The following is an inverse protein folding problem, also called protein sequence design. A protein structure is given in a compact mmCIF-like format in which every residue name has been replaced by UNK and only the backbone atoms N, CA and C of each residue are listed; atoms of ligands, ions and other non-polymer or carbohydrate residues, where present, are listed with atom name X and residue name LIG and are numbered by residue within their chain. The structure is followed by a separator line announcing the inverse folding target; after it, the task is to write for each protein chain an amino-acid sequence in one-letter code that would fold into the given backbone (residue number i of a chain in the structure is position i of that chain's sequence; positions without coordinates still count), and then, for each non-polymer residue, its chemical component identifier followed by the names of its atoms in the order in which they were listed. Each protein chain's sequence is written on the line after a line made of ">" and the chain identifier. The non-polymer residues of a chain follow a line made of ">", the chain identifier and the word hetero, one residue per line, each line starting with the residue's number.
data_IF_614406071884
#
_entry.id   IF_614406071884
#
_cell.length_a   1.000
_cell.length_b   1.000
_cell.length_c   1.000
_cell.angle_alpha   90.00
_cell.angle_beta   90.00
_cell.angle_gamma   90.00
#
_symmetry.space_group_name_H-M   'P 1'
#
loop_
_entity.id
_entity.type
_entity.pdbx_description
1 polymer ?
#
# COMPACT_ATOMS: atom_id res chain seq x y z
N UNK A 1 15.48 -21.93 0.10
CA UNK A 1 14.44 -21.42 0.91
C UNK A 1 13.29 -21.64 0.13
N UNK A 2 12.28 -21.58 0.40
CA UNK A 2 11.03 -21.39 -0.22
C UNK A 2 9.67 -19.50 -0.50
N UNK A 3 10.63 -18.92 0.42
CA UNK A 3 10.49 -17.54 0.73
C UNK A 3 10.08 -17.04 -0.99
N UNK A 4 9.13 -15.96 -1.21
CA UNK A 4 8.90 -15.66 -2.61
C UNK A 4 9.02 -13.96 -2.61
N UNK A 5 9.06 -13.44 -0.94
CA UNK A 5 9.12 -12.06 -0.74
C UNK A 5 10.01 -11.50 0.00
N UNK A 6 11.27 -10.74 0.37
CA UNK A 6 11.97 -10.18 1.08
C UNK A 6 11.08 -9.59 1.98
N UNK A 7 11.11 -9.25 2.91
CA UNK A 7 10.00 -8.22 3.86
C UNK A 7 11.66 -7.54 5.16
N UNK A 8 10.99 -6.38 5.74
CA UNK A 8 11.22 -6.25 6.82
C UNK A 8 10.55 -4.56 7.12
N UNK A 9 11.11 -3.97 8.24
CA UNK A 9 10.66 -2.89 9.17
C UNK A 9 11.97 -2.10 9.28
N UNK A 10 11.89 -1.57 8.37
CA UNK A 10 13.39 -0.96 8.66
C UNK A 10 13.56 0.81 9.68
N UNK A 11 11.96 0.76 9.67
CA UNK A 11 11.78 2.38 10.59
C UNK A 11 11.59 1.63 11.87
N UNK A 12 12.28 0.32 12.36
CA UNK A 12 12.45 0.28 13.61
C UNK A 12 13.55 0.17 14.17
N UNK A 13 14.35 0.44 13.16
CA UNK A 13 16.27 0.37 13.37
C UNK A 13 16.37 1.39 14.44
N UNK A 14 17.51 1.58 15.05
CA UNK A 14 18.01 2.12 15.97
C UNK A 14 18.37 3.70 15.74
N UNK A 15 19.01 3.61 14.47
CA UNK A 15 19.66 4.76 13.76
C UNK A 15 19.20 5.11 12.03
N UNK A 16 19.44 5.97 11.54
CA UNK A 16 19.25 6.17 9.94
C UNK A 16 20.13 5.60 9.26
N UNK A 17 21.14 4.87 9.39
CA UNK A 17 22.35 4.28 8.83
C UNK A 17 21.93 2.99 9.37
N UNK A 18 21.05 2.38 10.47
CA UNK A 18 20.57 1.25 10.28
C UNK A 18 19.69 0.74 9.38
N UNK A 19 18.86 2.61 9.50
CA UNK A 19 17.34 1.96 8.69
C UNK A 19 18.07 1.46 7.37
N UNK A 20 19.25 2.74 6.59
CA UNK A 20 19.61 2.38 5.18
C UNK A 20 20.30 1.22 4.96
N UNK A 21 21.03 0.77 5.94
CA UNK A 21 22.03 -0.65 5.94
C UNK A 21 20.81 -1.99 5.67
N UNK A 22 19.87 -2.05 6.51
CA UNK A 22 18.67 -3.06 6.08
C UNK A 22 18.41 -3.43 5.19
N UNK A 23 17.69 -2.02 4.80
CA UNK A 23 17.46 -1.79 2.96
C UNK A 23 18.02 -2.17 2.04
N UNK A 24 19.32 -1.99 2.32
CA UNK A 24 20.68 -2.57 1.37
C UNK A 24 20.44 -4.00 1.48
N UNK A 25 20.61 -4.58 2.64
CA UNK A 25 20.67 -5.94 2.89
C UNK A 25 19.05 -6.78 2.46
N UNK A 26 18.10 -6.10 2.37
CA UNK A 26 16.65 -6.70 2.01
C UNK A 26 17.04 -6.22 0.12
N UNK A 27 17.84 -5.47 -0.60
CA UNK A 27 17.69 -5.90 -1.56
C UNK A 27 18.92 -6.34 -2.55
N UNK A 28 20.16 -6.80 -1.28
CA UNK A 28 20.74 -7.52 -2.07
C UNK A 28 20.53 -9.00 -2.10
N UNK A 29 19.41 -9.36 -0.86
CA UNK A 29 19.03 -10.70 -0.62
C UNK A 29 18.07 -11.05 -1.66
N UNK A 30 17.10 -10.06 -2.58
CA UNK A 30 16.05 -10.19 -3.71
C UNK A 30 16.77 -10.12 -4.29
N UNK A 31 17.82 -9.26 -4.74
CA UNK A 31 18.33 -9.87 -5.88
C UNK A 31 19.28 -10.82 -6.59
N UNK A 32 19.51 -11.38 -5.27
CA UNK A 32 20.80 -12.81 -4.69
C UNK A 32 19.25 -14.19 -5.23
N UNK A 33 18.05 -13.83 -5.12
CA UNK A 33 17.50 -15.57 -5.47
C UNK A 33 16.50 -14.54 -5.82
N UNK A 34 16.84 -13.56 -7.19
CA UNK A 34 15.24 -12.99 -7.90
C UNK A 34 13.77 -13.35 -7.17
N UNK A 35 13.77 -12.43 -6.17
CA UNK A 35 12.45 -12.27 -5.07
C UNK A 35 12.19 -11.06 -5.26
N UNK A 36 10.61 -10.91 -4.51
CA UNK A 36 9.82 -9.47 -4.75
C UNK A 36 10.74 -8.99 -3.27
N UNK A 37 10.15 -7.68 -2.43
CA UNK A 37 10.30 -6.81 -2.19
C UNK A 37 8.96 -6.75 -1.40
N UNK A 38 9.01 -6.35 0.12
CA UNK A 38 7.83 -5.65 0.53
C UNK A 38 8.05 -5.13 1.88
N UNK A 39 8.33 -4.02 2.22
CA UNK A 39 9.05 -3.55 3.16
C UNK A 39 7.55 -2.71 3.95
N UNK A 40 7.78 -2.63 5.10
CA UNK A 40 6.74 -1.83 6.04
C UNK A 40 7.23 -0.63 6.13
N UNK A 41 7.35 0.22 5.59
CA UNK A 41 8.15 1.75 5.00
C UNK A 41 7.44 2.74 5.73
N UNK A 42 7.97 3.39 6.66
CA UNK A 42 7.75 4.95 6.85
C UNK A 42 6.36 4.69 7.68
N UNK A 43 6.27 3.47 8.41
CA UNK A 43 5.14 3.32 9.01
C UNK A 43 4.88 4.03 11.01
N UNK A 44 5.30 5.44 10.96
CA UNK A 44 5.31 6.23 11.93
C UNK A 44 4.50 7.27 11.40
N UNK A 45 4.25 8.46 12.28
CA UNK A 45 3.96 9.75 12.54
C UNK A 45 5.09 10.81 12.52
N UNK A 46 6.24 10.88 12.51
CA UNK A 46 7.40 11.07 12.34
C UNK A 46 7.33 11.34 10.61
N UNK A 47 7.31 13.25 10.69
CA UNK A 47 7.72 13.59 9.43
C UNK A 47 9.69 13.18 9.02
N UNK A 48 10.06 13.40 9.86
CA UNK A 48 11.50 13.06 9.23
C UNK A 48 12.17 11.60 9.55
N UNK A 49 10.77 11.23 8.59
CA UNK A 49 10.55 9.11 8.60
C UNK A 49 10.44 8.84 7.03
N UNK A 50 11.70 9.14 6.25
CA UNK A 50 11.78 9.43 4.32
C UNK A 50 12.74 8.56 4.00
N UNK A 51 12.62 7.02 4.77
CA UNK A 51 13.09 5.85 4.20
C UNK A 51 12.36 5.62 3.00
N UNK A 52 11.38 5.97 2.39
CA UNK A 52 10.75 5.35 0.81
C UNK A 52 11.62 6.12 0.13
N UNK A 53 12.18 7.47 -0.01
CA UNK A 53 13.15 7.28 -0.91
C UNK A 53 14.03 6.94 -1.17
N UNK A 54 14.54 5.99 -0.20
CA UNK A 54 15.80 5.34 -0.41
C UNK A 54 15.39 3.67 -0.75
N UNK A 55 14.06 3.31 -0.53
CA UNK A 55 13.58 2.30 -1.32
C UNK A 55 13.57 2.50 -2.89
N UNK A 56 12.91 3.72 -2.59
CA UNK A 56 12.77 4.12 -4.44
C UNK A 56 14.12 4.23 -5.11
N UNK A 57 15.05 5.17 -4.48
CA UNK A 57 16.64 5.15 -5.13
C UNK A 57 17.06 3.66 -5.77
N UNK A 58 16.87 2.81 -4.16
CA UNK A 58 17.55 1.59 -4.99
C UNK A 58 17.01 0.81 -5.94
N UNK A 59 15.48 0.67 -5.54
CA UNK A 59 15.08 0.04 -6.50
C UNK A 59 15.27 0.64 -8.23
N UNK A 60 15.24 1.81 -7.98
CA UNK A 60 15.74 2.50 -9.98
C UNK A 60 17.24 1.90 -10.20
N UNK A 61 18.38 1.93 -9.30
CA UNK A 61 19.50 1.67 -8.91
C UNK A 61 19.82 0.15 -9.70
N UNK A 62 18.69 -0.74 -9.05
CA UNK A 62 18.51 -1.89 -9.43
C UNK A 62 17.38 -2.84 -10.69
N UNK A 63 17.09 -1.17 -11.33
CA UNK A 63 16.13 -1.67 -12.14
C UNK A 63 14.45 -2.92 -11.34
N UNK A 64 14.82 -2.85 -10.50
CA UNK A 64 13.61 -3.55 -9.64
C UNK A 64 12.24 -2.61 -8.88
N UNK A 65 11.73 -1.91 -9.80
CA UNK A 65 10.86 -1.08 -9.52
C UNK A 65 9.45 -1.64 -9.30
N UNK A 66 9.35 -3.02 -10.23
CA UNK A 66 8.02 -3.72 -10.41
C UNK A 66 7.95 -5.15 -9.32
N UNK A 67 9.19 -4.85 -8.84
CA UNK A 67 9.17 -6.15 -7.80
C UNK A 67 9.02 -5.73 -6.64
N UNK A 68 9.22 -4.26 -6.82
CA UNK A 68 9.33 -3.24 -4.88
C UNK A 68 7.84 -2.85 -4.25
N UNK A 69 7.50 -3.68 -3.09
CA UNK A 69 6.20 -2.41 -2.61
C UNK A 69 6.48 -1.98 -1.61
N UNK A 70 6.47 -0.80 -0.81
CA UNK A 70 6.50 0.00 0.63
C UNK A 70 4.64 -0.24 0.86
N UNK A 71 4.72 -0.49 1.85
CA UNK A 71 3.83 -0.54 2.66
C UNK A 71 3.88 0.11 3.77
N UNK A 72 2.04 0.47 3.81
CA UNK A 72 1.98 1.47 5.11
C UNK A 72 2.09 3.13 4.52
N UNK A 73 3.73 3.97 4.36
CA UNK A 73 4.16 4.96 3.91
C UNK A 73 3.19 6.32 5.36
N UNK A 74 2.90 5.67 6.04
CA UNK A 74 2.02 6.42 6.93
C UNK A 74 2.87 7.70 7.14
N UNK A 75 4.13 8.29 7.11
CA UNK A 75 5.08 9.25 7.62
C UNK A 75 4.50 10.31 6.47
N UNK A 76 4.46 9.83 5.64
CA UNK A 76 4.30 10.57 4.44
C UNK A 76 3.15 11.70 4.10
N UNK A 77 1.91 11.16 5.25
CA UNK A 77 0.68 12.24 5.77
C UNK A 77 1.22 13.68 6.29
N UNK A 78 2.24 13.27 6.95
CA UNK A 78 2.36 14.69 7.30
C UNK A 78 3.92 15.45 6.93
N UNK A 79 4.15 14.99 5.97
CA UNK A 79 5.62 15.59 4.77
C UNK A 79 4.94 16.90 4.27
N UNK A 80 5.63 17.93 4.39
CA UNK A 80 5.30 19.59 3.82
C UNK A 80 5.07 18.97 2.41
N UNK A 81 4.19 19.67 1.53
CA UNK A 81 3.79 19.70 -0.26
C UNK A 81 5.17 19.87 -0.99
N UNK A 82 6.18 20.61 -0.51
CA UNK A 82 7.01 21.00 -1.81
C UNK A 82 8.32 19.83 -1.47
N UNK A 83 8.34 18.76 -0.28
CA UNK A 83 9.29 18.09 -0.21
C UNK A 83 8.23 16.47 -0.89
N UNK A 84 7.07 16.62 -0.75
CA UNK A 84 6.43 15.56 -0.86
C UNK A 84 6.13 15.67 -3.01
N UNK A 85 6.12 16.69 -3.71
CA UNK A 85 5.87 17.37 -4.91
C UNK A 85 7.59 16.59 -5.50
N UNK A 86 8.67 16.79 -4.73
CA UNK A 86 9.93 16.21 -5.36
C UNK A 86 9.80 14.78 -4.95
N UNK A 87 9.52 14.13 -4.08
CA UNK A 87 9.02 13.05 -3.92
C UNK A 87 8.67 12.41 -4.85
N UNK A 88 7.06 12.97 -5.17
CA UNK A 88 6.59 12.08 -6.57
C UNK A 88 7.54 11.66 -7.83
N UNK A 89 8.01 12.75 -8.15
CA UNK A 89 9.14 12.84 -9.02
C UNK A 89 9.84 11.44 -9.19
N UNK A 90 10.57 11.28 -8.24
CA UNK A 90 11.25 9.69 -7.92
C UNK A 90 10.52 8.44 -7.73
N UNK A 91 9.28 8.55 -6.92
CA UNK A 91 8.74 8.14 -7.04
C UNK A 91 8.10 6.77 -8.27
N UNK A 92 7.58 7.95 -9.30
CA UNK A 92 6.99 7.61 -11.04
C UNK A 92 8.57 7.20 -11.58
N UNK A 93 9.77 7.22 -11.54
CA UNK A 93 10.37 7.37 -11.84
C UNK A 93 10.44 5.56 -11.85
N UNK A 94 10.74 5.07 -10.22
CA UNK A 94 11.04 4.21 -9.39
C UNK A 94 10.25 2.92 -9.62
N UNK A 95 9.28 3.23 -10.70
CA UNK A 95 7.88 2.47 -10.64
C UNK A 95 7.29 1.42 -9.18
N UNK A 96 7.60 1.74 -8.12
CA UNK A 96 7.82 0.71 -7.01
C UNK A 96 5.91 0.90 -6.76
N UNK A 97 5.57 -0.74 -6.04
CA UNK A 97 4.10 -0.38 -5.72
C UNK A 97 3.86 0.08 -4.28
N UNK A 98 2.85 0.90 -3.88
CA UNK A 98 2.24 1.44 -2.57
C UNK A 98 0.82 0.27 -2.23
N UNK A 99 1.36 -0.04 -0.88
CA UNK A 99 0.01 -0.50 0.01
C UNK A 99 -0.39 0.18 1.18
N UNK A 100 -1.63 0.88 1.01
CA UNK A 100 -1.85 1.48 2.21
C UNK A 100 -2.84 0.30 2.89
N UNK A 101 -3.29 0.58 4.19
CA UNK A 101 -3.66 0.12 4.97
C UNK A 101 -4.74 0.83 5.79
N UNK A 102 -5.84 1.62 4.84
CA UNK A 102 -6.42 2.12 5.82
C UNK A 102 -7.48 1.95 7.25
N UNK A 103 -7.00 0.19 7.47
CA UNK A 103 -8.04 -0.21 8.89
C UNK A 103 -7.48 0.20 10.06
N UNK A 104 -5.75 -0.49 9.80
CA UNK A 104 -5.18 -0.72 10.85
C UNK A 104 -4.21 1.07 10.83
N UNK A 105 -3.61 1.39 9.64
CA UNK A 105 -3.19 2.44 9.97
C UNK A 105 -4.05 4.12 10.82
N UNK A 106 -5.27 3.84 10.39
CA UNK A 106 -6.02 5.15 11.12
C UNK A 106 -6.32 4.57 12.73
N UNK A 107 -5.85 3.52 12.56
CA UNK A 107 -6.34 3.07 14.54
C UNK A 107 -4.70 3.62 15.17
N UNK A 108 -4.09 3.17 14.16
CA UNK A 108 -2.15 2.96 14.75
C UNK A 108 -1.74 4.33 14.81
N UNK A 109 -2.04 5.14 14.00
CA UNK A 109 -1.55 5.92 13.60
C UNK A 109 -2.38 7.79 14.49
N UNK A 110 -1.54 8.51 14.54
CA UNK A 110 -2.12 9.83 15.45
C UNK A 110 -2.20 9.44 16.98
N UNK A 111 -1.60 8.51 17.33
CA UNK A 111 -1.51 8.13 19.33
C UNK A 111 -1.06 9.27 19.98
N UNK A 112 0.10 9.62 18.97
CA UNK A 112 0.84 11.11 19.99
C UNK A 112 -0.11 12.73 19.81
N UNK A 113 -0.81 12.45 18.94
CA UNK A 113 -1.05 13.95 18.70
C UNK A 113 -2.34 14.29 19.68
N UNK A 114 -2.71 15.27 19.74
CA UNK A 114 -3.85 16.02 20.52
C UNK A 114 -4.31 16.57 19.55
N UNK A 115 -5.48 17.63 19.20
CA UNK A 115 -6.43 17.66 18.47
C UNK A 115 -6.20 19.02 17.85
N UNK A 116 -6.07 19.15 16.17
CA UNK A 116 -6.70 17.80 15.31
C UNK A 116 -6.11 16.56 15.24
N UNK A 117 -6.36 15.46 15.32
CA UNK A 117 -5.58 13.81 14.90
C UNK A 117 -5.79 14.13 13.80
N UNK A 118 -4.76 13.83 13.20
CA UNK A 118 -4.38 13.28 11.62
C UNK A 118 -5.43 11.98 11.22
N UNK A 119 -5.07 11.48 10.08
CA UNK A 119 -5.65 10.62 9.39
C UNK A 119 -4.98 9.44 9.44
N UNK A 120 -3.73 9.64 9.36
CA UNK A 120 -2.59 8.58 9.86
C UNK A 120 -2.93 7.61 8.27
N UNK A 121 -3.40 7.61 7.33
CA UNK A 121 -2.99 6.96 5.65
C UNK A 121 -2.23 7.67 4.66
N UNK A 122 -1.47 7.41 4.32
CA UNK A 122 -0.37 7.98 3.05
C UNK A 122 -1.69 8.64 1.70
N UNK A 123 -0.61 9.24 1.10
CA UNK A 123 -1.10 9.74 0.08
C UNK A 123 -1.75 9.40 -1.14
N UNK A 124 -2.87 8.72 -0.93
CA UNK A 124 -2.98 7.70 -2.18
C UNK A 124 -3.85 8.83 -3.19
N UNK A 125 -4.68 9.06 -2.77
CA UNK A 125 -5.01 10.25 -3.48
C UNK A 125 -4.11 11.23 -4.48
N UNK A 126 -3.05 11.71 -4.21
CA UNK A 126 -1.81 12.07 -5.01
C UNK A 126 -1.16 10.81 -5.57
N UNK A 127 -0.93 9.81 -5.14
CA UNK A 127 -0.60 8.86 -6.60
C UNK A 127 -1.15 8.76 -7.37
N UNK A 128 -2.47 8.55 -6.99
CA UNK A 128 -3.28 8.07 -8.19
C UNK A 128 -3.23 9.16 -9.06
N UNK A 129 -3.21 10.32 -8.92
CA UNK A 129 -3.06 11.41 -9.86
C UNK A 129 -1.55 11.26 -10.52
N UNK A 130 -0.37 10.68 -9.84
CA UNK A 130 0.70 10.58 -10.22
C UNK A 130 1.04 10.28 -11.25
N UNK A 131 -0.06 8.69 -11.44
CA UNK A 131 -0.09 7.19 -12.05
C UNK A 131 0.82 6.72 -11.45
N UNK A 132 1.28 6.57 -9.92
CA UNK A 132 2.18 5.37 -9.15
C UNK A 132 1.03 4.83 -8.60
N UNK A 133 1.66 3.29 -8.58
CA UNK A 133 0.82 2.68 -8.36
C UNK A 133 0.50 1.76 -6.59
N UNK A 134 -0.65 2.12 -6.59
CA UNK A 134 -1.59 2.23 -5.19
C UNK A 134 -2.59 1.10 -4.76
N UNK A 135 -2.51 0.50 -4.20
CA UNK A 135 -3.54 -0.76 -3.66
C UNK A 135 -3.76 -0.80 -1.93
N UNK A 136 -5.20 -1.22 -1.66
CA UNK A 136 -5.35 -1.38 -0.27
C UNK A 136 -4.93 -2.77 0.46
N UNK A 137 -4.72 -2.83 1.22
CA UNK A 137 -4.55 -3.87 1.86
C UNK A 137 -4.82 -4.10 3.26
N UNK A 138 -5.35 -5.14 3.85
CA UNK A 138 -5.73 -5.23 5.25
C UNK A 138 -5.17 -5.64 6.35
N UNK A 139 -4.14 -6.09 6.25
CA UNK A 139 -2.72 -5.76 7.40
C UNK A 139 -2.78 -7.05 8.29
N UNK A 140 -3.11 -6.50 9.24
CA UNK A 140 -3.65 -7.34 10.52
C UNK A 140 -5.41 -7.76 10.19
N UNK A 141 -5.35 -9.02 10.65
CA UNK A 141 -6.41 -9.79 10.77
C UNK A 141 -7.09 -10.34 12.10
N UNK A 142 -8.01 -9.96 12.95
CA UNK A 142 -8.07 -10.92 14.23
C UNK A 142 -7.03 -10.78 15.26
N UNK A 143 -6.28 -9.69 15.40
CA UNK A 143 -4.46 -9.80 16.05
C UNK A 143 -4.83 -8.67 17.08
N UNK A 144 -3.94 -8.99 18.05
CA UNK A 144 -3.88 -7.81 18.83
C UNK A 144 -3.67 -6.73 18.47
N UNK A 145 -2.84 -6.35 17.09
CA UNK A 145 -2.87 -4.63 16.31
C UNK A 145 -4.51 -4.10 15.94
N UNK A 146 -5.19 -5.54 15.47
CA UNK A 146 -6.58 -5.34 14.80
C UNK A 146 -7.58 -6.10 15.45
N UNK A 147 -8.08 -5.84 16.14
CA UNK A 147 -9.28 -7.15 16.76
C UNK A 147 -10.55 -7.29 15.74
N UNK A 148 -10.75 -6.14 14.74
CA UNK A 148 -12.07 -6.03 14.09
C UNK A 148 -11.59 -6.73 12.62
N UNK A 149 -10.55 -7.29 12.65
CA UNK A 149 -10.39 -7.74 11.20
C UNK A 149 -10.74 -8.86 10.98
N UNK A 150 -11.47 -8.71 9.42
CA UNK A 150 -12.45 -9.52 8.77
C UNK A 150 -12.30 -10.18 7.45
N UNK A 151 -10.80 -9.83 7.24
CA UNK A 151 -10.33 -10.21 6.06
C UNK A 151 -11.08 -10.01 4.92
N UNK A 152 -12.26 -8.89 4.87
CA UNK A 152 -13.38 -8.50 4.18
C UNK A 152 -12.48 -7.61 3.40
N UNK A 153 -11.93 -7.48 2.22
CA UNK A 153 -11.53 -6.06 1.14
C UNK A 153 -12.39 -4.76 1.05
N UNK A 154 -13.71 -5.92 0.62
CA UNK A 154 -15.03 -4.07 0.70
C UNK A 154 -14.85 -3.21 1.89
N UNK A 155 -14.59 -4.24 3.17
CA UNK A 155 -14.51 -3.33 4.31
C UNK A 155 -13.40 -2.39 3.99
N UNK A 156 -12.05 -3.04 3.54
CA UNK A 156 -11.31 -2.11 3.65
C UNK A 156 -11.04 -1.29 2.88
N UNK A 157 -11.55 -1.24 1.31
CA UNK A 157 -11.65 -0.52 0.59
C UNK A 157 -12.54 0.29 0.99
N UNK A 158 -13.99 0.52 1.57
CA UNK A 158 -15.08 1.30 1.73
C UNK A 158 -14.37 2.08 3.06
N UNK A 159 -13.65 2.00 4.00
CA UNK A 159 -12.79 2.69 5.02
C UNK A 159 -12.24 3.53 4.36
N UNK A 160 -10.80 3.10 3.03
CA UNK A 160 -9.71 3.27 2.22
C UNK A 160 -10.60 4.95 1.48
N UNK A 161 -11.22 4.35 0.87
CA UNK A 161 -12.47 5.38 0.14
C UNK A 161 -12.73 6.77 0.91
N UNK A 162 -13.09 6.06 2.26
CA UNK A 162 -13.58 7.75 3.45
C UNK A 162 -12.12 8.36 3.85
N UNK A 163 -11.26 7.51 4.34
CA UNK A 163 -10.68 8.70 5.00
C UNK A 163 -9.59 8.78 3.86
N UNK A 164 -9.00 8.52 2.56
CA UNK A 164 -8.54 9.11 1.50
C UNK A 164 -9.09 9.68 1.00
N UNK A 165 -10.50 10.03 1.01
CA UNK A 165 -11.78 11.19 0.55
C UNK A 165 -11.57 11.12 -1.57
N UNK A 166 -11.91 10.05 -1.53
CA UNK A 166 -12.28 9.32 -2.51
C UNK A 166 -13.46 8.98 -2.68
N UNK A 167 -14.54 10.02 -2.77
CA UNK A 167 -15.74 10.09 -2.39
C UNK A 167 -16.62 10.90 -3.60
N UNK A 168 -16.26 11.10 -4.82
CA UNK A 168 -16.61 10.94 -6.64
C UNK A 168 -17.11 9.80 -6.92
N UNK A 169 -17.93 10.05 -7.59
CA UNK A 169 -18.68 8.65 -8.47
C UNK A 169 -17.99 7.90 -8.89
N UNK A 170 -17.09 8.88 -9.83
CA UNK A 170 -15.98 8.37 -10.61
C UNK A 170 -14.68 7.50 -10.37
N UNK A 171 -14.41 7.98 -8.41
CA UNK A 171 -13.39 7.57 -7.83
C UNK A 171 -14.20 6.38 -7.00
N UNK A 172 -15.40 6.61 -6.71
CA UNK A 172 -15.88 5.44 -5.69
C UNK A 172 -15.73 4.17 -6.89
N UNK A 173 -16.85 4.32 -7.78
CA UNK A 173 -16.58 3.25 -9.24
C UNK A 173 -15.68 2.66 -9.88
N UNK A 174 -13.95 3.18 -9.36
CA UNK A 174 -12.76 2.82 -10.08
C UNK A 174 -12.09 2.50 -8.86
N UNK A 175 -13.29 2.39 -7.74
CA UNK A 175 -12.01 2.45 -6.15
C UNK A 175 -11.97 0.76 -6.15
N UNK A 176 -12.63 -0.43 -6.93
CA UNK A 176 -12.46 -1.70 -6.93
C UNK A 176 -10.76 -1.82 -7.59
N UNK A 177 -10.64 -1.49 -8.24
CA UNK A 177 -9.54 -1.65 -8.63
C UNK A 177 -8.14 -1.49 -7.62
N UNK A 178 -8.62 -0.60 -6.80
CA UNK A 178 -7.37 -0.54 -4.96
C UNK A 178 -7.38 -1.83 -4.60
N UNK A 179 -8.28 -2.76 -4.77
CA UNK A 179 -8.31 -3.90 -3.64
C UNK A 179 -8.56 -5.37 -5.31
N UNK A 180 -8.12 -4.79 -6.28
CA UNK A 180 -7.76 -6.17 -7.65
C UNK A 180 -6.61 -5.91 -8.15
N UNK A 181 -6.93 -5.25 -9.76
CA UNK A 181 -5.71 -5.29 -10.27
C UNK A 181 -4.79 -4.09 -10.34
N UNK A 182 -4.99 -3.13 -9.00
CA UNK A 182 -3.39 -2.88 -8.79
C UNK A 182 -2.54 -3.09 -7.63
N UNK A 183 -3.75 -4.74 -6.50
CA UNK A 183 -3.40 -5.57 -6.10
C UNK A 183 -1.99 -6.62 -6.49
N UNK A 184 -3.18 -6.81 -8.03
CA UNK A 184 -2.32 -8.32 -9.01
C UNK A 184 -1.19 -7.38 -9.52
N UNK A 185 -0.86 -6.41 -10.01
CA UNK A 185 -0.08 -5.58 -9.92
C UNK A 185 1.41 -5.45 -8.84
N UNK A 186 1.33 -5.25 -8.07
CA UNK A 186 1.84 -5.18 -6.71
C UNK A 186 2.40 -6.71 -6.15
N UNK A 187 1.70 -7.85 -6.64
CA UNK A 187 1.52 -9.09 -6.19
C UNK A 187 2.62 -9.55 -7.57
N UNK A 188 2.51 -9.07 -8.77
CA UNK A 188 3.19 -9.50 -9.74
C UNK A 188 2.42 -10.43 -11.03
N UNK A 189 1.49 -10.45 -10.53
CA UNK A 189 0.57 -11.23 -10.81
C UNK A 189 0.13 -11.00 -12.63
N UNK A 190 0.42 -12.00 -13.28
CA UNK A 190 0.02 -11.47 -14.64
C UNK A 190 -1.01 -12.20 -15.89
N UNK A 191 -1.30 -13.46 -14.88
CA UNK A 191 -2.87 -14.20 -15.42
C UNK A 191 -4.38 -13.44 -14.68
N UNK A 192 -3.55 -12.20 -14.23
CA UNK A 192 -4.92 -11.63 -13.54
C UNK A 192 -6.01 -11.14 -14.24
N UNK A 193 -7.43 -10.83 -13.97
CA UNK A 193 -8.66 -10.39 -14.38
C UNK A 193 -9.22 -11.19 -15.52
N UNK A 194 -10.48 -10.92 -15.64
CA UNK A 194 -11.90 -11.54 -16.58
C UNK A 194 -10.76 -11.11 -18.23
N UNK A 195 -10.14 -12.22 -18.57
CA UNK A 195 -9.89 -12.12 -19.84
C UNK A 195 -9.97 -13.63 -20.43
N UNK A 196 -9.76 -13.73 -21.52
CA UNK A 196 -9.46 -14.91 -22.41
C UNK A 196 -8.21 -15.41 -22.09
N UNK A 197 -8.18 -16.76 -21.59
CA UNK A 197 -6.84 -17.09 -21.63
C UNK A 197 -5.89 -17.34 -19.88
N UNK A 198 -6.96 -16.02 -19.45
CA UNK A 198 -6.55 -15.89 -17.70
C UNK A 198 -7.11 -16.83 -16.90
N UNK A 199 -6.60 -17.16 -15.85
CA UNK A 199 -6.55 -18.06 -14.42
C UNK A 199 -8.38 -17.49 -14.59
N UNK A 200 -9.35 -18.39 -13.67
CA UNK A 200 -10.62 -18.07 -13.38
C UNK A 200 -10.61 -17.76 -11.74
N UNK A 201 -10.11 -16.50 -11.39
CA UNK A 201 -9.99 -16.29 -9.95
C UNK A 201 -10.92 -14.92 -10.04
N UNK A 202 -11.97 -14.90 -9.35
CA UNK A 202 -13.00 -14.25 -9.41
C UNK A 202 -14.20 -14.51 -8.31
N UNK A 203 -14.62 -13.60 -7.59
CA UNK A 203 -16.07 -13.76 -6.53
C UNK A 203 -17.07 -12.96 -7.54
N UNK A 204 -18.36 -13.70 -6.62
CA UNK A 204 -19.67 -12.97 -7.29
C UNK A 204 -19.94 -12.60 -6.28
N UNK A 205 -20.78 -11.30 -6.67
CA UNK A 205 -21.21 -10.14 -5.27
C UNK A 205 -22.38 -10.03 -5.41
N UNK A 206 -23.65 -10.10 -4.78
CA UNK A 206 -24.83 -9.87 -5.28
C UNK A 206 -24.94 -8.67 -5.16
N UNK A 207 -24.40 -8.26 -5.90
CA UNK A 207 -24.82 -6.26 -6.35
C UNK A 207 -24.92 -6.03 -7.97
N UNK A 208 -25.63 -4.68 -8.04
CA UNK A 208 -25.84 -4.42 -9.90
C UNK A 208 -25.02 -3.62 -10.04
N UNK A 209 -23.81 -3.47 -9.79
CA UNK A 209 -22.52 -2.92 -10.10
C UNK A 209 -21.48 -2.84 -8.50
N UNK A 210 -20.26 -2.10 -8.85
CA UNK A 210 -19.08 -1.64 -8.29
C UNK A 210 -19.59 -0.98 -7.08
N UNK A 211 -20.59 0.36 -7.12
CA UNK A 211 -20.86 1.29 -6.60
C UNK A 211 -21.87 0.80 -5.14
N UNK A 212 -22.90 -0.12 -6.03
CA UNK A 212 -23.85 -0.39 -4.97
C UNK A 212 -23.22 -1.98 -3.76
N UNK A 213 -22.13 -2.41 -4.51
CA UNK A 213 -21.34 -3.36 -3.71
C UNK A 213 -20.33 -3.01 -2.49
N UNK A 214 -19.82 -2.10 -2.87
CA UNK A 214 -19.16 -0.90 -1.86
C UNK A 214 -20.31 -0.06 -1.05
N UNK A 215 -21.00 0.48 -1.16
CA UNK A 215 -22.01 0.98 -0.40
C UNK A 215 -22.72 0.00 0.74
N UNK A 216 -22.70 -0.82 -0.17
CA UNK A 216 -23.93 -2.28 1.15
C UNK A 216 -23.08 -3.07 1.78
N UNK A 217 -21.41 -3.44 1.68
CA UNK A 217 -20.88 -4.23 1.69
C UNK A 217 -20.95 -5.10 1.59
N UNK A 218 -21.61 -6.24 1.07
CA UNK A 218 -22.37 -6.72 0.30
C UNK A 218 -21.34 -8.57 0.77
N UNK A 219 -22.25 -9.51 0.97
CA UNK A 219 -20.99 -10.38 1.46
C UNK A 219 -20.53 -11.22 0.02
N UNK A 220 -19.59 -11.63 -0.21
CA UNK A 220 -19.14 -12.38 -1.18
C UNK A 220 -20.51 -14.26 -1.07
N UNK A 221 -20.77 -14.15 -2.68
CA UNK A 221 -21.71 -15.66 -2.56
C UNK A 221 -20.70 -16.94 -3.16
N UNK A 222 -19.80 -16.49 -3.96
CA UNK A 222 -18.75 -17.96 -4.76
C UNK A 222 -17.90 -16.69 -4.52
#
# INVERSE_FOLDING_TARGET
>A
MGADVVGGIPHFEFTREYVVESMHIAFDIARKYNKQIDIHCDEIDDEQSRFVETVAALALKYDMGEKVTASHTTAMHSYNNAYASRLFRLLKMSKIHFVANPLVNIHLQGRFDTYPKRRGVTRVKEMLKNNINVCFGHDDVFDPWYPLGTANMLQVLHMGLHVCQLMGYGQINDGLKLVTENSAKALGLTDYGIQEGNSANFIVLPAENGFDAVRRQVPTRY
#
